data_IF_270935723352
#
_entry.id   IF_270935723352
#
_cell.length_a   1.000
_cell.length_b   1.000
_cell.length_c   1.000
_cell.angle_alpha   90.00
_cell.angle_beta   90.00
_cell.angle_gamma   90.00
#
_symmetry.space_group_name_H-M   'P 1'
#
loop_
_entity.id
_entity.type
_entity.pdbx_description
1 polymer ?
#
# COMPACT_ATOMS: atom_id res chain seq x y z
N UNK A 1 -15.42 -12.35 -23.85
CA UNK A 1 -15.40 -13.34 -22.76
C UNK A 1 -13.76 -12.84 -22.17
N UNK A 2 -13.39 -12.11 -21.78
CA UNK A 2 -11.87 -12.04 -21.09
C UNK A 2 -11.48 -12.87 -20.66
N UNK A 3 -10.64 -12.91 -21.73
CA UNK A 3 -9.40 -14.15 -20.94
C UNK A 3 -8.47 -13.31 -19.78
N UNK A 4 -8.94 -14.35 -18.62
CA UNK A 4 -8.02 -13.82 -17.46
C UNK A 4 -6.63 -14.72 -17.29
N UNK A 5 -5.03 -14.26 -17.39
CA UNK A 5 -4.43 -15.30 -17.03
C UNK A 5 -4.08 -16.07 -15.92
N UNK A 6 -3.54 -17.40 -15.86
CA UNK A 6 -3.90 -18.21 -15.06
C UNK A 6 -3.25 -17.45 -13.34
N UNK A 7 -4.48 -18.20 -11.97
CA UNK A 7 -4.03 -17.08 -10.87
C UNK A 7 -4.89 -16.36 -10.96
N UNK A 8 -5.74 -15.75 -12.15
CA UNK A 8 -6.57 -14.72 -11.97
C UNK A 8 -8.32 -15.34 -11.23
N UNK A 9 -8.93 -15.17 -10.13
CA UNK A 9 -9.69 -15.04 -9.27
C UNK A 9 -10.43 -13.64 -9.79
N UNK A 10 -11.84 -14.07 -10.50
CA UNK A 10 -12.70 -13.16 -10.50
C UNK A 10 -13.77 -12.93 -9.79
N UNK A 11 -13.43 -13.21 -8.26
CA UNK A 11 -14.26 -13.29 -6.98
C UNK A 11 -13.35 -12.35 -5.95
N UNK A 12 -12.46 -12.43 -5.96
CA UNK A 12 -10.94 -11.66 -5.23
C UNK A 12 -11.69 -9.86 -5.41
N UNK A 13 -11.18 -9.69 -4.05
CA UNK A 13 -11.52 -7.85 -3.62
C UNK A 13 -10.48 -7.31 -4.67
N UNK A 14 -9.18 -8.04 -4.35
CA UNK A 14 -7.96 -7.72 -4.81
C UNK A 14 -6.85 -8.86 -4.91
N UNK A 15 -5.75 -8.33 -5.53
CA UNK A 15 -4.84 -9.28 -5.58
C UNK A 15 -3.39 -8.73 -5.31
N UNK A 16 -2.73 -9.49 -4.52
CA UNK A 16 -1.66 -9.59 -4.02
C UNK A 16 -0.68 -9.62 -5.15
N UNK A 17 0.53 -8.98 -5.35
CA UNK A 17 1.54 -9.06 -6.45
C UNK A 17 2.67 -9.39 -5.64
N UNK A 18 3.76 -10.55 -5.81
CA UNK A 18 5.09 -10.39 -4.85
C UNK A 18 6.21 -9.94 -6.18
N UNK A 19 6.73 -8.92 -5.44
CA UNK A 19 8.34 -7.97 -6.80
C UNK A 19 8.80 -9.70 -6.98
N UNK A 20 8.85 -10.35 -7.05
CA UNK A 20 9.82 -11.34 -8.05
C UNK A 20 10.61 -11.50 -9.47
N UNK A 21 10.06 -10.44 -9.96
CA UNK A 21 10.30 -10.85 -11.24
C UNK A 21 10.47 -8.90 -11.78
N UNK A 22 12.05 -8.66 -12.50
CA UNK A 22 12.00 -7.24 -12.80
C UNK A 22 10.95 -7.74 -14.23
N UNK A 23 10.36 -5.95 -14.75
CA UNK A 23 9.77 -5.94 -15.83
C UNK A 23 8.44 -5.47 -16.01
N UNK A 24 7.85 -5.50 -14.58
CA UNK A 24 6.25 -5.54 -14.39
C UNK A 24 5.83 -3.83 -14.68
N UNK A 25 7.00 -2.91 -14.45
CA UNK A 25 5.95 -1.46 -14.15
C UNK A 25 5.66 -1.25 -15.89
N UNK A 26 5.74 -1.50 -16.71
CA UNK A 26 4.70 -1.23 -18.60
C UNK A 26 3.64 -2.34 -18.50
N UNK A 27 3.72 -3.30 -17.17
CA UNK A 27 2.16 -4.03 -17.09
C UNK A 27 0.88 -3.58 -16.49
N UNK A 28 1.37 -2.28 -16.10
CA UNK A 28 0.04 -1.73 -15.45
C UNK A 28 -0.58 -0.63 -16.11
N UNK A 29 -0.37 -0.15 -17.24
CA UNK A 29 -0.53 0.52 -18.44
C UNK A 29 -1.29 -0.60 -18.94
N UNK A 30 -0.81 -1.15 -19.44
CA UNK A 30 -1.51 -2.24 -19.85
C UNK A 30 -2.52 -3.08 -19.89
N UNK A 31 -2.37 -3.57 -18.79
CA UNK A 31 -3.65 -3.96 -17.77
C UNK A 31 -4.64 -3.40 -17.51
N UNK A 32 -4.78 -1.87 -17.29
CA UNK A 32 -5.96 -1.33 -17.32
C UNK A 32 -6.35 -0.22 -18.62
N UNK A 33 -5.62 -0.69 -19.74
CA UNK A 33 -6.31 -0.01 -20.80
C UNK A 33 -7.95 -0.01 -21.39
N UNK A 34 -8.32 -0.82 -20.99
CA UNK A 34 -9.78 -1.11 -21.12
C UNK A 34 -10.90 -1.51 -20.10
N UNK A 35 -9.84 -0.58 -18.49
CA UNK A 35 -10.32 -0.86 -17.58
C UNK A 35 -10.26 -0.11 -16.33
N UNK A 36 -10.86 1.10 -16.99
CA UNK A 36 -10.65 2.61 -16.04
C UNK A 36 -10.96 2.86 -14.43
N UNK A 37 -12.38 1.64 -14.35
CA UNK A 37 -12.92 1.55 -13.00
C UNK A 37 -11.98 0.77 -12.33
N UNK A 38 -10.78 -0.09 -12.47
CA UNK A 38 -9.92 -0.62 -11.68
C UNK A 38 -8.12 0.32 -11.62
N UNK A 39 -7.58 -0.51 -10.23
CA UNK A 39 -6.46 0.68 -10.32
C UNK A 39 -5.27 -0.42 -9.60
N UNK A 40 -4.05 -0.23 -8.97
CA UNK A 40 -3.50 -0.95 -8.29
C UNK A 40 -2.65 -0.23 -7.24
N UNK A 41 -2.70 -0.54 -6.04
CA UNK A 41 -1.68 0.04 -4.95
C UNK A 41 0.09 -0.34 -5.17
N UNK A 42 0.78 0.49 -5.30
CA UNK A 42 1.91 0.31 -5.12
C UNK A 42 2.32 0.41 -3.08
N UNK A 43 2.18 -0.82 -1.98
CA UNK A 43 2.41 -0.18 -0.68
C UNK A 43 3.66 -0.61 -0.35
N UNK A 44 3.97 0.82 0.24
CA UNK A 44 5.44 0.61 1.17
C UNK A 44 5.06 0.51 3.03
N UNK A 45 5.54 -0.61 3.73
CA UNK A 45 4.64 -0.93 5.06
C UNK A 45 5.93 -1.50 5.68
N UNK A 46 5.46 -1.66 6.90
CA UNK A 46 7.09 -2.61 7.71
C UNK A 46 7.87 -1.42 8.20
N UNK A 47 7.77 -0.36 7.47
CA UNK A 47 9.12 1.16 7.74
C UNK A 47 8.66 2.06 8.24
N UNK A 48 9.38 3.19 7.92
CA UNK A 48 9.12 4.16 8.50
C UNK A 48 9.58 5.30 8.23
N UNK A 49 9.14 6.55 7.97
CA UNK A 49 9.12 8.00 7.43
C UNK A 49 10.66 8.67 8.19
N UNK A 50 11.45 8.81 7.70
CA UNK A 50 12.91 9.74 7.84
C UNK A 50 12.31 11.36 8.12
N UNK A 51 13.33 12.39 8.87
CA UNK A 51 12.90 14.03 8.80
C UNK A 51 12.74 14.38 7.68
N UNK A 52 12.16 15.38 7.73
CA UNK A 52 12.48 16.80 6.41
C UNK A 52 13.69 17.63 6.79
N UNK A 53 14.48 17.80 5.54
CA UNK A 53 13.92 17.74 4.30
C UNK A 53 14.58 16.62 3.45
N UNK A 54 14.24 15.99 2.72
CA UNK A 54 14.32 14.90 1.75
C UNK A 54 13.84 13.68 2.57
N UNK A 55 12.16 13.66 2.77
CA UNK A 55 12.27 12.41 3.50
C UNK A 55 11.95 11.37 2.55
N UNK A 56 12.42 10.31 3.26
CA UNK A 56 12.76 8.63 2.74
C UNK A 56 11.72 7.53 3.87
N UNK A 57 11.49 6.85 2.82
CA UNK A 57 10.53 5.70 3.63
C UNK A 57 11.83 4.69 3.74
N UNK A 58 12.19 4.09 4.65
CA UNK A 58 13.13 3.06 5.35
C UNK A 58 12.79 1.68 5.94
N UNK A 59 13.54 0.82 5.60
CA UNK A 59 13.31 -0.39 6.00
C UNK A 59 12.21 -1.05 6.02
N UNK A 60 11.17 -0.82 5.04
CA UNK A 60 10.04 -1.31 4.79
C UNK A 60 9.81 -2.07 3.52
N UNK A 61 9.21 -2.90 3.19
CA UNK A 61 8.59 -3.91 2.07
C UNK A 61 7.74 -3.41 1.39
N UNK A 62 7.66 -3.30 -0.15
CA UNK A 62 6.50 -3.07 -0.66
C UNK A 62 6.14 -4.18 -1.23
N UNK A 63 4.69 -4.14 -1.31
CA UNK A 63 3.48 -4.77 -1.86
C UNK A 63 2.86 -4.29 -3.02
N UNK A 64 2.53 -4.84 -3.83
CA UNK A 64 2.03 -4.41 -4.77
C UNK A 64 0.20 -4.94 -4.74
N UNK A 65 -0.59 -4.55 -4.62
CA UNK A 65 -2.42 -4.66 -4.33
C UNK A 65 -2.99 -4.48 -5.90
N UNK A 66 -2.89 -5.03 -6.60
CA UNK A 66 -4.24 -4.75 -8.14
C UNK A 66 -5.32 -5.21 -8.58
N UNK A 67 -6.11 -4.75 -9.35
CA UNK A 67 -7.69 -5.12 -9.29
C UNK A 67 -8.47 -4.47 -7.92
N UNK A 68 -8.23 -3.39 -7.47
CA UNK A 68 -8.66 -2.30 -6.76
C UNK A 68 -9.55 -1.55 -7.78
N UNK A 69 -11.08 -1.81 -6.99
CA UNK A 69 -12.07 -0.71 -7.82
C UNK A 69 -12.17 0.50 -6.89
N UNK A 70 -11.94 1.20 -7.66
CA UNK A 70 -12.70 3.07 -7.45
C UNK A 70 -13.63 3.20 -6.76
N UNK A 71 -14.92 2.71 -7.12
CA UNK A 71 -16.47 2.93 -6.41
C UNK A 71 -16.47 1.92 -5.19
N UNK A 72 -15.61 0.90 -5.14
CA UNK A 72 -15.64 -0.18 -3.90
C UNK A 72 -14.28 -0.03 -3.08
N UNK A 73 -13.60 0.69 -3.31
CA UNK A 73 -12.49 1.40 -2.97
C UNK A 73 -12.73 2.19 -1.42
N UNK A 74 -12.46 1.79 0.01
CA UNK A 74 -12.75 2.78 1.24
C UNK A 74 -11.26 2.06 2.56
N UNK A 75 -11.21 3.41 3.38
CA UNK A 75 -10.20 2.89 4.81
C UNK A 75 -10.19 1.84 5.23
N UNK A 76 -11.56 1.36 5.45
CA UNK A 76 -11.67 -0.33 5.86
C UNK A 76 -10.97 -1.52 4.86
N UNK A 77 -11.39 -1.31 3.25
CA UNK A 77 -10.46 -2.00 2.50
C UNK A 77 -9.21 -1.92 2.90
N UNK A 78 -8.25 -0.81 3.40
CA UNK A 78 -6.78 -0.82 3.29
C UNK A 78 -6.67 -1.54 5.25
N UNK A 79 -7.48 -1.66 5.78
CA UNK A 79 -7.07 -2.71 6.87
C UNK A 79 -6.95 -3.89 6.55
N UNK A 80 -8.15 -4.82 5.51
CA UNK A 80 -7.99 -5.76 4.82
C UNK A 80 -6.87 -5.98 4.28
N UNK A 81 -6.34 -5.42 3.17
CA UNK A 81 -5.45 -5.51 3.18
C UNK A 81 -3.79 -5.12 3.79
N UNK A 82 -3.90 -4.50 5.00
CA UNK A 82 -2.76 -5.12 5.68
C UNK A 82 -2.72 -6.30 6.22
N UNK A 83 -4.10 -6.74 6.60
CA UNK A 83 -3.85 -8.23 7.29
C UNK A 83 -3.48 -9.29 6.10
N UNK A 84 -3.05 -9.21 5.04
CA UNK A 84 -2.90 -10.00 4.36
C UNK A 84 -1.46 -9.72 4.23
N UNK A 85 -0.74 -8.90 4.43
CA UNK A 85 0.50 -8.79 4.79
C UNK A 85 1.65 -9.79 6.06
N UNK A 86 1.03 -10.79 6.26
CA UNK A 86 1.60 -11.72 7.18
C UNK A 86 1.82 -11.16 8.42
N UNK A 87 1.39 -9.80 8.91
CA UNK A 87 1.86 -9.16 10.01
C UNK A 87 1.15 -10.11 11.40
N UNK A 88 0.18 -10.65 10.93
CA UNK A 88 -0.69 -11.44 12.19
C UNK A 88 -1.75 -10.47 13.10
N UNK A 89 -1.40 -9.16 13.29
CA UNK A 89 -2.11 -7.75 14.15
C UNK A 89 -1.70 -6.91 13.31
N UNK A 90 -2.91 -6.03 13.49
CA UNK A 90 -3.00 -4.80 12.95
C UNK A 90 -3.00 -3.74 14.38
N UNK A 91 -1.97 -2.61 14.29
CA UNK A 91 -1.53 -1.35 15.38
C UNK A 91 -2.80 -0.84 15.63
N UNK A 92 -3.16 -0.40 16.68
CA UNK A 92 -4.13 0.06 17.00
C UNK A 92 -3.65 2.11 16.26
N UNK A 93 -2.26 2.12 16.16
CA UNK A 93 -1.72 3.03 15.89
C UNK A 93 -1.00 3.38 14.09
N UNK A 94 -1.90 1.86 13.22
CA UNK A 94 -1.45 2.02 12.07
C UNK A 94 -2.33 3.22 11.71
N UNK A 95 -1.27 4.14 10.62
CA UNK A 95 -2.04 5.09 9.74
C UNK A 95 -1.44 5.04 8.24
N UNK A 96 -2.38 5.71 7.60
CA UNK A 96 -1.80 5.17 5.74
C UNK A 96 -1.82 6.70 5.12
N UNK A 97 -0.94 6.66 4.06
CA UNK A 97 -0.69 7.77 3.54
C UNK A 97 -0.79 7.38 1.95
N UNK A 98 -1.34 8.20 1.23
CA UNK A 98 -0.75 8.34 -0.45
C UNK A 98 -0.07 9.27 -0.45
N UNK A 99 0.87 9.49 -1.85
CA UNK A 99 1.13 10.28 -2.42
C UNK A 99 1.02 11.01 -3.68
N UNK A 100 0.84 12.12 -3.65
CA UNK A 100 0.69 13.18 -4.82
C UNK A 100 1.06 12.28 -5.98
N UNK A 101 0.98 12.14 -7.02
CA UNK A 101 1.31 11.67 -8.44
C UNK A 101 2.50 12.02 -8.84
N UNK A 102 2.51 13.62 -9.04
CA UNK A 102 3.49 14.15 -9.00
C UNK A 102 4.64 14.84 -8.04
N UNK A 103 3.79 15.09 -6.49
CA UNK A 103 4.85 15.54 -5.67
C UNK A 103 5.81 14.29 -5.23
N UNK A 104 6.21 14.86 -4.20
CA UNK A 104 7.47 14.02 -3.01
C UNK A 104 7.16 14.27 -2.04
N UNK A 105 7.77 13.16 -1.24
CA UNK A 105 6.99 13.02 0.56
C UNK A 105 7.41 14.32 1.62
N UNK A 106 8.09 15.42 0.89
CA UNK A 106 8.03 16.53 2.57
C UNK A 106 6.57 16.57 1.88
N UNK A 107 6.62 17.79 0.36
CA UNK A 107 5.33 18.23 0.56
C UNK A 107 3.97 17.73 -0.25
N UNK A 108 3.71 16.28 -0.74
CA UNK A 108 2.98 15.60 -1.97
C UNK A 108 2.56 14.06 -0.62
N UNK A 109 2.22 14.31 0.45
CA UNK A 109 2.12 13.12 1.80
C UNK A 109 0.48 13.42 2.01
N UNK A 110 -0.43 12.46 1.64
CA UNK A 110 -1.57 13.35 2.28
C UNK A 110 -1.82 12.12 3.03
N UNK A 111 -2.66 12.01 3.92
CA UNK A 111 -3.42 11.13 4.74
C UNK A 111 -4.68 10.67 4.33
N UNK A 112 -4.21 9.16 4.67
CA UNK A 112 -5.94 7.93 4.32
C UNK A 112 -7.07 7.97 5.24
N UNK A 113 -7.79 9.09 6.06
CA UNK A 113 -8.17 8.49 7.35
C UNK A 113 -9.70 8.28 7.36
N UNK A 114 -10.33 9.02 6.09
CA UNK A 114 -11.94 8.69 6.36
C UNK A 114 -12.24 9.35 4.64
N UNK A 115 -13.83 9.28 4.15
CA UNK A 115 -14.16 8.99 3.03
C UNK A 115 -13.18 10.51 1.62
N UNK A 116 -13.60 11.50 2.57
CA UNK A 116 -12.95 12.79 1.95
C UNK A 116 -11.65 12.60 1.12
N UNK A 117 -10.77 11.98 2.05
CA UNK A 117 -9.12 11.62 1.91
C UNK A 117 -9.67 10.11 1.09
N UNK A 118 -10.26 9.29 0.54
CA UNK A 118 -10.60 8.61 -0.23
C UNK A 118 -11.20 9.21 -1.79
N UNK A 119 -11.56 10.09 -1.66
CA UNK A 119 -12.65 10.77 -2.62
C UNK A 119 -11.65 11.55 -3.45
N UNK A 120 -10.55 12.12 -3.30
CA UNK A 120 -9.12 13.00 -3.07
C UNK A 120 -8.24 11.66 -3.78
N UNK A 121 -7.94 10.39 -3.32
CA UNK A 121 -7.15 9.81 -3.94
C UNK A 121 -7.76 8.99 -5.31
N UNK A 122 -9.19 9.36 -5.31
CA UNK A 122 -9.86 8.11 -6.64
C UNK A 122 -10.14 9.44 -7.71
N UNK A 123 -10.32 10.36 -7.24
CA UNK A 123 -9.75 11.84 -8.28
C UNK A 123 -8.79 11.46 -8.76
N UNK A 124 -7.54 11.38 -8.26
CA UNK A 124 -6.12 10.98 -9.35
C UNK A 124 -6.25 9.69 -10.42
N UNK A 125 -7.60 8.89 -9.72
CA UNK A 125 -7.27 7.60 -11.16
C UNK A 125 -8.45 7.67 -12.03
N UNK A 126 -9.45 8.85 -11.65
CA UNK A 126 -10.64 8.99 -12.59
C UNK A 126 -10.39 10.23 -13.28
N UNK A 127 -9.68 11.63 -12.75
CA UNK A 127 -9.20 12.63 -13.47
C UNK A 127 -8.07 12.30 -14.10
N UNK A 128 -6.79 12.09 -13.44
CA UNK A 128 -5.85 12.07 -13.94
C UNK A 128 -5.10 11.20 -14.36
N UNK A 129 -6.42 10.20 -14.80
CA UNK A 129 -5.56 8.54 -15.74
C UNK A 129 -4.39 7.96 -14.94
N UNK A 130 -4.72 8.17 -13.57
CA UNK A 130 -3.32 7.21 -12.97
C UNK A 130 -3.61 5.66 -12.79
N UNK A 131 -3.37 5.00 -12.86
CA UNK A 131 -3.42 3.66 -12.52
C UNK A 131 -2.52 2.51 -11.01
N UNK A 132 -1.02 3.40 -11.09
CA UNK A 132 -0.74 3.14 -9.95
C UNK A 132 -0.42 4.13 -8.95
N UNK A 133 -0.95 3.73 -7.32
CA UNK A 133 -0.58 4.90 -6.50
C UNK A 133 0.24 4.59 -5.27
N UNK A 134 0.83 5.36 -5.18
CA UNK A 134 1.48 4.64 -4.46
C UNK A 134 1.48 5.27 -3.12
N UNK A 135 1.29 3.74 -2.15
CA UNK A 135 0.65 3.92 -0.47
C UNK A 135 1.53 3.47 0.46
N UNK A 136 1.69 4.50 1.59
CA UNK A 136 3.03 4.31 2.55
C UNK A 136 1.63 4.06 3.99
N UNK A 137 2.39 2.94 4.76
CA UNK A 137 1.65 2.05 5.82
C UNK A 137 2.80 2.56 7.21
N UNK A 138 2.04 3.12 8.15
CA UNK A 138 3.01 4.10 9.04
C UNK A 138 2.64 3.34 10.71
N UNK A 139 2.87 2.62 11.48
CA UNK A 139 2.76 2.95 12.79
C UNK A 139 3.02 4.00 13.56
N UNK A 140 2.08 4.96 13.83
CA UNK A 140 3.03 6.32 14.97
C UNK A 140 3.32 5.71 16.57
N UNK A 141 3.89 5.86 17.00
CA UNK A 141 3.98 5.58 18.49
C UNK A 141 3.39 6.73 19.08
N UNK A 142 2.22 6.58 19.43
CA UNK A 142 1.75 7.55 20.67
C UNK A 142 2.43 7.79 22.04
N UNK A 143 3.12 8.22 21.92
CA UNK A 143 3.33 9.16 23.43
C UNK A 143 2.10 9.57 24.39
N UNK A 144 2.05 8.84 24.56
CA UNK A 144 0.81 9.47 25.64
C UNK A 144 1.08 9.82 27.22
N UNK A 145 2.54 11.01 26.75
CA UNK A 145 3.13 11.59 27.99
C UNK A 145 3.17 12.37 27.39
N UNK A 146 3.51 13.01 26.80
CA UNK A 146 4.03 14.88 26.19
C UNK A 146 3.68 15.45 25.22
N UNK A 147 2.68 15.38 24.35
CA UNK A 147 2.45 16.10 23.10
C UNK A 147 3.15 16.76 22.31
N UNK A 148 4.49 16.16 22.11
CA UNK A 148 6.06 16.03 21.32
C UNK A 148 5.62 14.98 20.74
N UNK A 149 6.39 15.53 19.46
CA UNK A 149 6.89 14.30 18.22
C UNK A 149 7.92 13.66 18.52
N UNK A 150 8.33 12.07 18.96
CA UNK A 150 9.63 11.45 19.50
C UNK A 150 9.97 10.94 17.75
N UNK A 151 11.12 11.54 17.75
CA UNK A 151 12.34 10.81 16.61
C UNK A 151 11.93 9.55 16.76
N UNK A 152 11.60 8.77 15.52
CA UNK A 152 11.82 7.36 15.14
C UNK A 152 12.74 6.82 15.99
N UNK A 153 12.41 5.95 16.61
CA UNK A 153 12.93 4.99 17.29
C UNK A 153 13.09 3.14 17.18
N UNK A 154 13.57 2.84 15.72
CA UNK A 154 14.15 1.38 15.17
C UNK A 154 12.79 0.38 15.87
N UNK A 155 12.20 0.13 15.30
CA UNK A 155 11.11 -0.88 14.80
C UNK A 155 12.13 -2.16 14.11
N UNK A 156 12.11 -3.46 15.11
CA UNK A 156 12.53 -4.53 14.53
C UNK A 156 11.45 -5.11 14.63
N UNK A 157 10.37 -5.92 13.26
CA UNK A 157 9.93 -6.65 13.82
C UNK A 157 10.75 -7.77 14.32
N UNK A 158 9.43 -8.73 15.23
CA UNK A 158 9.74 -10.27 15.96
C UNK A 158 9.55 -10.83 14.86
N UNK A 159 10.31 -10.73 13.62
CA UNK A 159 10.03 -12.65 12.75
C UNK A 159 10.77 -13.37 14.05
N UNK A 160 9.36 -13.86 13.90
CA UNK A 160 9.57 -15.30 15.06
C UNK A 160 10.42 -16.17 13.44
N UNK A 161 11.63 -16.16 14.39
CA UNK A 161 12.84 -17.37 13.53
C UNK A 161 12.08 -18.34 13.23
N UNK A 162 10.77 -19.06 13.47
CA UNK A 162 9.99 -20.31 13.64
C UNK A 162 8.70 -20.56 12.51
N UNK A 163 8.57 -19.31 11.60
CA UNK A 163 7.43 -19.04 10.11
C UNK A 163 7.95 -20.67 9.49
N UNK A 164 6.89 -21.44 9.35
CA UNK A 164 7.84 -22.68 8.18
C UNK A 164 8.09 -22.07 7.15
N UNK A 165 9.43 -22.19 6.78
CA UNK A 165 9.71 -21.98 4.97
C UNK A 165 8.58 -22.62 3.91
N UNK A 166 7.80 -21.94 3.66
CA UNK A 166 7.02 -22.91 2.10
C UNK A 166 8.25 -23.02 1.17
N UNK A 167 8.70 -24.99 1.86
CA UNK A 167 9.36 -25.48 0.94
C UNK A 167 8.20 -25.96 -0.47
N UNK A 168 8.70 -25.16 -1.76
CA UNK A 168 8.28 -25.98 -2.97
C UNK A 168 8.45 -27.57 -2.63
N UNK A 169 7.91 -28.38 -2.98
CA UNK A 169 7.85 -29.23 -3.24
C UNK A 169 7.62 -29.48 -4.87
N UNK A 170 8.58 -29.74 -5.58
CA UNK A 170 8.68 -30.18 -7.03
C UNK A 170 7.22 -30.80 -7.59
#
# INVERSE_FOLDING_TARGET
MTNFPDGFYPHARFQLRSVNEPGQAEVVEELYADRPEYFSLKVYHGGYFTGMPGRTYDYGSITFVDFLKVHEFTVSEMYLIYSEFGYGFIPRNLRFYFKHPVGDLDTGLFPLRNSEDVTLLTSYIGVNGVREIELYVVTEELNEDTGKDVKSGTWRPHVREDAPVCRRLF
#
